data_IF_789106487640
#
_entry.id   IF_789106487640
#
_cell.length_a   1.000
_cell.length_b   1.000
_cell.length_c   1.000
_cell.angle_alpha   90.00
_cell.angle_beta   90.00
_cell.angle_gamma   90.00
#
_symmetry.space_group_name_H-M   'P 1'
#
loop_
_entity.id
_entity.type
_entity.pdbx_description
1 polymer ?
#
# COMPACT_ATOMS: atom_id res chain seq x y z
N UNK A 1 -6.32 1.42 -31.99
CA UNK A 1 -6.24 2.47 -32.93
C UNK A 1 -7.82 2.15 -33.41
N UNK A 2 -8.74 3.29 -34.28
CA UNK A 2 -8.16 4.77 -33.94
C UNK A 2 -8.06 5.82 -33.20
N UNK A 3 -8.93 5.84 -32.22
CA UNK A 3 -9.21 6.90 -31.56
C UNK A 3 -7.71 7.53 -30.43
N UNK A 4 -6.67 6.50 -30.17
CA UNK A 4 -5.70 7.45 -29.47
C UNK A 4 -6.04 6.94 -27.90
N UNK A 5 -4.81 7.02 -26.74
CA UNK A 5 -5.80 7.08 -25.38
C UNK A 5 -4.91 8.11 -24.98
N UNK A 6 -5.43 8.77 -23.98
CA UNK A 6 -4.26 9.83 -23.24
C UNK A 6 -3.53 9.50 -22.51
N UNK A 7 -2.15 8.89 -22.33
CA UNK A 7 -2.27 8.26 -21.07
C UNK A 7 -2.12 8.66 -19.93
N UNK A 8 -1.65 9.93 -19.60
CA UNK A 8 -1.52 10.78 -18.45
C UNK A 8 -2.51 10.98 -17.52
N UNK A 9 -3.79 11.07 -18.16
CA UNK A 9 -5.16 11.57 -17.51
C UNK A 9 -5.45 10.30 -17.70
N UNK A 10 -5.92 9.13 -17.91
CA UNK A 10 -6.40 7.65 -17.84
C UNK A 10 -5.59 6.53 -17.40
N UNK A 11 -4.83 6.84 -16.12
CA UNK A 11 -3.79 5.96 -15.50
C UNK A 11 -3.46 6.59 -14.30
N UNK A 12 -3.47 5.56 -13.67
CA UNK A 12 -2.77 5.76 -11.88
C UNK A 12 -1.51 5.89 -12.54
N UNK A 13 -0.47 6.90 -11.99
CA UNK A 13 0.59 6.86 -12.06
C UNK A 13 1.37 6.22 -11.12
N UNK A 14 0.83 6.10 -9.91
CA UNK A 14 1.25 4.83 -9.00
C UNK A 14 2.63 4.52 -8.55
N UNK A 15 1.81 3.16 -9.88
CA UNK A 15 2.86 1.89 -10.03
C UNK A 15 4.21 2.40 -11.09
N UNK A 16 4.15 3.61 -11.59
CA UNK A 16 4.90 4.16 -12.47
C UNK A 16 6.06 4.93 -12.10
N UNK A 17 5.94 5.59 -11.23
CA UNK A 17 6.59 6.71 -10.36
C UNK A 17 7.38 6.05 -9.13
N UNK A 18 6.99 4.62 -8.42
CA UNK A 18 7.50 3.72 -7.71
C UNK A 18 8.59 2.99 -8.39
N UNK A 19 8.39 2.62 -9.83
CA UNK A 19 9.39 1.79 -10.65
C UNK A 19 10.47 2.67 -10.68
N UNK A 20 10.09 3.53 -11.16
CA UNK A 20 10.91 4.97 -11.97
C UNK A 20 11.80 5.22 -10.70
N UNK A 21 11.61 5.48 -9.22
CA UNK A 21 12.17 6.15 -8.34
C UNK A 21 12.89 4.75 -7.53
N UNK A 22 12.57 3.37 -7.90
CA UNK A 22 13.48 2.17 -7.73
C UNK A 22 14.82 2.46 -8.44
N UNK A 23 14.35 2.25 -9.77
CA UNK A 23 15.77 2.43 -10.30
C UNK A 23 16.58 3.34 -10.16
N UNK A 24 16.02 4.62 -10.17
CA UNK A 24 17.07 6.08 -9.93
C UNK A 24 17.83 5.87 -8.60
N UNK A 25 17.23 5.29 -7.35
CA UNK A 25 18.15 4.94 -6.33
C UNK A 25 18.67 3.69 -6.54
N UNK A 26 18.73 2.52 -7.15
CA UNK A 26 19.83 1.39 -7.90
C UNK A 26 20.83 2.18 -8.96
N UNK A 27 20.67 2.88 -9.72
CA UNK A 27 21.34 3.56 -10.44
C UNK A 27 22.36 4.50 -9.58
N UNK A 28 21.62 5.33 -9.07
CA UNK A 28 22.34 6.53 -7.58
C UNK A 28 23.40 5.13 -6.88
N UNK A 29 23.39 4.58 -6.61
CA UNK A 29 24.32 3.39 -5.91
C UNK A 29 24.99 2.82 -7.30
N UNK A 30 24.79 2.87 -8.00
CA UNK A 30 26.41 2.37 -9.48
C UNK A 30 25.45 0.57 -9.46
N UNK A 31 24.43 0.70 -9.02
CA UNK A 31 24.05 -0.89 -9.59
C UNK A 31 23.22 -0.31 -11.09
N UNK A 32 23.65 -0.84 -12.17
CA UNK A 32 23.11 -0.87 -13.31
C UNK A 32 22.16 -1.96 -13.30
N UNK A 33 20.84 -1.88 -13.38
CA UNK A 33 20.01 -2.98 -13.40
C UNK A 33 18.72 -2.62 -14.71
N UNK A 34 18.17 -3.30 -14.99
CA UNK A 34 17.65 -3.21 -16.55
C UNK A 34 16.11 -2.60 -15.88
N UNK A 35 15.39 -1.62 -15.87
CA UNK A 35 14.21 -1.24 -15.80
C UNK A 35 13.14 -2.90 -15.93
N UNK A 36 13.48 -3.57 -16.91
CA UNK A 36 12.18 -4.75 -16.86
C UNK A 36 12.75 -5.38 -15.50
N UNK A 37 13.79 -5.80 -14.64
CA UNK A 37 14.35 -6.23 -13.60
C UNK A 37 13.74 -5.43 -12.18
N UNK A 38 13.63 -4.36 -12.79
CA UNK A 38 13.05 -3.47 -11.35
C UNK A 38 11.38 -3.80 -11.14
N UNK A 39 10.52 -3.84 -12.45
CA UNK A 39 9.18 -4.16 -12.29
C UNK A 39 8.73 -5.55 -12.56
N UNK A 40 10.08 -6.54 -12.44
CA UNK A 40 9.91 -7.96 -12.04
C UNK A 40 9.98 -8.25 -11.13
N UNK A 41 10.81 -7.79 -10.11
CA UNK A 41 10.65 -7.63 -8.56
C UNK A 41 10.28 -6.75 -7.89
N UNK A 42 9.03 -6.05 -8.29
CA UNK A 42 8.74 -4.59 -7.54
C UNK A 42 7.19 -5.74 -6.57
N UNK A 43 6.64 -6.69 -7.24
CA UNK A 43 5.93 -7.70 -6.92
C UNK A 43 5.93 -8.55 -5.38
N UNK A 44 7.19 -8.56 -5.41
CA UNK A 44 7.89 -9.20 -4.35
C UNK A 44 8.32 -8.66 -2.80
N UNK A 45 8.93 -7.75 -3.56
CA UNK A 45 9.68 -6.73 -3.10
C UNK A 45 8.17 -5.45 -1.79
N UNK A 46 7.20 -5.44 -2.76
CA UNK A 46 5.90 -4.89 -1.92
C UNK A 46 5.60 -6.09 -1.22
N UNK A 47 5.58 -6.99 -1.28
CA UNK A 47 4.67 -8.03 -0.64
C UNK A 47 5.27 -8.40 0.86
N UNK A 48 6.56 -8.52 0.68
CA UNK A 48 7.18 -8.25 1.96
C UNK A 48 6.55 -7.02 2.74
N UNK A 49 7.35 -5.78 2.09
CA UNK A 49 6.52 -4.24 3.10
C UNK A 49 5.58 -4.58 3.53
N UNK A 50 4.00 -5.09 3.04
CA UNK A 50 3.15 -5.96 3.13
C UNK A 50 2.99 -7.05 4.31
N UNK A 51 3.04 -7.34 4.63
CA UNK A 51 3.82 -8.23 5.61
C UNK A 51 3.97 -7.76 7.11
N UNK A 52 5.16 -6.71 6.60
CA UNK A 52 5.55 -5.72 7.65
C UNK A 52 4.21 -4.83 8.36
N UNK A 53 3.41 -4.36 7.51
CA UNK A 53 2.39 -3.60 7.25
C UNK A 53 1.26 -4.08 8.28
N UNK A 54 1.19 -5.27 7.83
CA UNK A 54 0.09 -6.23 8.60
C UNK A 54 0.57 -5.84 9.89
N UNK A 55 1.92 -6.66 10.17
CA UNK A 55 2.07 -6.68 11.52
C UNK A 55 2.04 -5.52 12.74
N UNK A 56 2.01 -4.02 11.41
CA UNK A 56 1.67 -2.56 12.06
C UNK A 56 0.78 -2.47 13.05
N UNK A 57 0.02 -3.08 11.76
CA UNK A 57 -1.54 -2.97 11.91
C UNK A 57 -2.66 -3.68 13.39
N UNK A 58 -2.03 -4.47 13.21
CA UNK A 58 -2.72 -6.08 14.11
C UNK A 58 -2.05 -5.56 15.43
N UNK A 59 -0.77 -5.13 15.67
CA UNK A 59 -0.30 -4.54 16.98
C UNK A 59 -0.87 -3.59 17.13
N UNK A 60 -1.30 -2.90 16.72
CA UNK A 60 -1.68 -1.25 17.03
C UNK A 60 -3.30 -1.96 17.16
N UNK A 61 -3.94 -2.37 16.93
CA UNK A 61 -5.84 -2.82 16.74
C UNK A 61 -5.42 -3.58 18.35
N UNK A 62 -4.69 -5.00 18.55
CA UNK A 62 -4.69 -5.44 19.30
C UNK A 62 -4.21 -5.34 20.77
N UNK A 63 -3.07 -4.53 20.55
CA UNK A 63 -2.16 -4.22 21.48
C UNK A 63 -0.83 -5.54 21.97
N UNK A 64 -1.18 -6.20 21.28
CA UNK A 64 -0.38 -7.69 21.39
C UNK A 64 0.29 -7.80 20.02
N UNK A 65 2.07 -8.12 20.72
CA UNK A 65 3.17 -8.04 19.57
C UNK A 65 2.59 -9.73 18.92
N UNK A 66 2.22 -10.43 19.79
CA UNK A 66 2.12 -12.72 18.91
C UNK A 66 0.64 -11.75 18.00
N UNK A 67 -0.15 -11.49 17.84
CA UNK A 67 -1.13 -11.62 17.13
C UNK A 67 -0.52 -10.45 15.69
N UNK A 68 0.23 -9.64 15.68
CA UNK A 68 0.84 -8.98 14.91
C UNK A 68 1.59 -10.33 14.44
N UNK A 69 2.58 -11.19 15.03
CA UNK A 69 3.31 -11.96 14.44
C UNK A 69 2.43 -13.12 13.23
N UNK A 70 1.67 -13.42 14.19
CA UNK A 70 0.31 -14.71 13.10
C UNK A 70 -0.13 -13.54 12.31
N UNK A 71 -0.36 -12.09 12.04
CA UNK A 71 -0.81 -11.80 11.28
C UNK A 71 -0.02 -11.47 9.92
N UNK A 72 1.09 -11.49 9.95
CA UNK A 72 2.51 -11.33 8.69
C UNK A 72 2.26 -12.68 8.38
N UNK A 73 3.17 -13.89 9.32
CA UNK A 73 2.99 -15.11 8.80
C UNK A 73 1.78 -15.30 7.88
N UNK A 74 0.05 -15.06 8.14
CA UNK A 74 -0.87 -15.67 7.34
C UNK A 74 -0.56 -14.78 6.19
N UNK A 75 -0.98 -13.61 6.05
CA UNK A 75 -0.36 -12.66 4.93
C UNK A 75 0.60 -13.14 4.10
N UNK A 76 1.45 -13.62 4.55
CA UNK A 76 2.85 -14.22 3.67
C UNK A 76 2.62 -15.35 2.37
N UNK A 77 1.99 -16.36 3.40
CA UNK A 77 1.16 -17.45 2.93
C UNK A 77 0.08 -17.63 2.29
N UNK A 78 -0.53 -16.69 2.06
CA UNK A 78 -1.90 -16.31 1.98
C UNK A 78 -2.16 -16.57 0.41
N UNK A 79 -3.01 -17.96 -0.30
CA UNK A 79 -2.31 -17.86 -1.90
C UNK A 79 -3.47 -16.85 -2.50
N UNK A 80 -4.15 -16.42 -1.99
CA UNK A 80 -5.15 -14.76 -2.55
C UNK A 80 -4.17 -13.91 -2.72
N UNK A 81 -3.42 -13.42 -1.80
CA UNK A 81 -2.35 -12.56 -1.79
C UNK A 81 -1.51 -12.93 -3.08
N UNK A 82 -1.04 -14.16 -2.57
CA UNK A 82 0.46 -14.37 -3.50
C UNK A 82 0.35 -14.69 -4.83
N UNK A 83 -1.05 -14.99 -5.52
CA UNK A 83 -1.55 -15.16 -7.13
C UNK A 83 -1.49 -13.67 -7.44
N UNK A 84 -1.28 -12.62 -6.86
CA UNK A 84 -1.72 -10.43 -7.32
C UNK A 84 -0.50 -10.54 -7.27
N UNK A 85 0.58 -10.80 -6.34
CA UNK A 85 2.12 -10.64 -6.30
C UNK A 85 3.11 -11.39 -6.64
N UNK A 86 2.81 -12.35 -7.63
CA UNK A 86 3.67 -13.61 -7.77
C UNK A 86 5.29 -11.75 -9.07
N UNK A 87 6.15 -12.69 -8.57
CA UNK A 87 7.69 -12.20 -9.71
C UNK A 87 6.83 -12.21 -11.03
N UNK A 88 7.08 -10.89 -11.53
CA UNK A 88 6.40 -10.93 -13.42
C UNK A 88 5.33 -10.18 -13.37
N UNK A 89 4.19 -10.28 -12.12
CA UNK A 89 3.35 -9.85 -12.17
C UNK A 89 3.09 -8.51 -11.71
N UNK A 90 3.22 -7.69 -12.80
CA UNK A 90 3.33 -5.87 -12.57
C UNK A 90 1.91 -5.43 -13.30
N UNK A 91 1.30 -5.49 -11.88
CA UNK A 91 0.21 -4.97 -11.92
C UNK A 91 -0.14 -4.45 -10.56
N UNK A 92 -1.22 -3.17 -10.53
CA UNK A 92 -1.36 -2.06 -9.63
C UNK A 92 -1.50 -2.69 -8.41
N UNK A 93 -2.37 -3.47 -8.39
CA UNK A 93 -2.94 -4.65 -7.00
C UNK A 93 -1.24 -4.48 -6.31
N UNK A 94 -0.23 -5.17 -6.79
CA UNK A 94 0.94 -5.22 -6.35
C UNK A 94 1.36 -4.15 -5.37
N UNK A 95 1.51 -3.12 -5.59
CA UNK A 95 1.16 -1.63 -4.46
C UNK A 95 0.73 -1.43 -3.66
N UNK A 96 -0.69 -1.19 -4.43
CA UNK A 96 -2.04 -0.90 -3.76
C UNK A 96 -2.07 -1.57 -2.84
N UNK A 97 -1.93 -3.15 -2.21
CA UNK A 97 -2.43 -3.53 -0.97
C UNK A 97 -1.23 -3.21 0.10
N UNK A 98 -0.29 -3.23 -0.10
CA UNK A 98 0.55 -2.47 0.74
C UNK A 98 0.32 -0.90 0.97
N UNK A 99 -0.35 -0.12 -0.03
CA UNK A 99 -1.04 1.08 0.25
C UNK A 99 -1.60 1.26 1.11
N UNK A 100 -2.85 0.44 1.05
CA UNK A 100 -3.96 0.12 1.82
C UNK A 100 -3.91 -0.50 2.97
N UNK A 101 -2.97 -1.42 3.34
CA UNK A 101 -2.72 -1.98 4.51
C UNK A 101 -1.65 -1.01 5.51
N UNK A 102 -0.90 0.35 4.89
CA UNK A 102 -0.35 1.26 5.65
C UNK A 102 -1.04 2.12 6.00
N UNK A 103 -2.20 2.43 5.24
CA UNK A 103 -2.83 3.64 5.35
C UNK A 103 -4.11 3.16 6.53
N UNK A 104 -4.25 1.99 6.35
CA UNK A 104 -5.02 2.17 7.94
C UNK A 104 -4.46 1.65 9.66
N UNK A 105 -3.01 1.57 8.74
CA UNK A 105 -2.16 1.25 9.88
C UNK A 105 -2.11 3.02 10.57
N UNK A 106 -1.47 3.94 9.95
CA UNK A 106 -1.46 5.11 9.86
C UNK A 106 -2.30 5.77 10.62
N UNK A 107 -3.73 5.61 9.64
CA UNK A 107 -5.37 6.22 10.24
C UNK A 107 -5.22 5.20 11.76
N UNK A 108 -5.62 4.18 12.11
CA UNK A 108 -5.61 3.73 13.36
C UNK A 108 -4.77 4.24 13.98
N UNK A 109 -3.23 4.42 13.90
CA UNK A 109 -2.29 5.00 14.80
C UNK A 109 -2.82 6.58 15.41
N UNK A 110 -3.02 7.15 14.30
CA UNK A 110 -3.36 8.68 14.76
C UNK A 110 -4.64 8.83 15.26
N UNK A 111 -5.76 7.75 15.11
CA UNK A 111 -6.66 8.01 16.29
C UNK A 111 -6.33 7.60 17.72
N UNK A 112 -5.87 6.50 17.54
CA UNK A 112 -5.02 6.36 18.75
C UNK A 112 -4.07 7.07 19.64
N UNK A 113 -3.15 7.91 19.16
CA UNK A 113 -2.32 8.68 20.04
C UNK A 113 -3.31 10.64 19.76
N UNK A 114 -3.71 10.34 18.81
CA UNK A 114 -4.55 11.86 18.95
C UNK A 114 -3.72 13.05 18.44
N UNK A 115 -2.40 12.46 17.46
CA UNK A 115 -1.39 13.61 17.03
C UNK A 115 -1.36 14.15 15.47
N UNK A 116 -1.59 15.23 15.48
CA UNK A 116 -1.81 15.98 14.09
C UNK A 116 -0.79 15.39 12.59
N UNK A 117 0.57 15.31 13.30
CA UNK A 117 1.57 14.56 12.78
C UNK A 117 1.42 13.17 12.34
N UNK A 118 0.18 12.15 12.73
CA UNK A 118 0.26 11.05 12.74
C UNK A 118 -1.15 11.45 11.56
N UNK A 119 -1.94 12.07 12.05
CA UNK A 119 -2.82 12.71 10.77
C UNK A 119 -2.63 13.31 9.05
N UNK A 120 -1.47 13.98 9.96
CA UNK A 120 -0.77 14.14 7.93
C UNK A 120 0.06 13.20 7.47
N UNK A 121 0.47 12.03 8.27
CA UNK A 121 1.36 11.42 7.18
C UNK A 121 -0.09 10.31 7.20
N UNK A 122 -1.21 9.79 7.48
CA UNK A 122 -2.32 9.09 7.17
C UNK A 122 -2.81 9.91 5.94
N UNK A 123 -2.72 11.31 5.97
CA UNK A 123 -3.23 12.34 4.21
C UNK A 123 -2.21 11.36 3.37
N UNK A 124 -0.63 11.41 3.40
CA UNK A 124 0.06 11.56 2.24
C UNK A 124 -0.20 9.80 2.22
N UNK A 125 -0.18 8.68 3.26
CA UNK A 125 -0.50 7.39 2.86
C UNK A 125 -1.77 7.41 2.26
N UNK A 126 -2.75 8.10 2.49
CA UNK A 126 -4.01 7.72 1.18
C UNK A 126 -4.21 8.65 0.07
N UNK A 127 -2.71 9.54 -0.13
CA UNK A 127 -2.94 10.41 -1.45
C UNK A 127 -2.26 9.56 -2.13
N UNK A 128 -1.09 8.52 -2.14
CA UNK A 128 -0.24 7.40 -2.69
C UNK A 128 -1.13 6.26 -2.60
N UNK A 129 -1.98 5.92 -2.10
CA UNK A 129 -3.05 4.77 -2.81
C UNK A 129 -4.04 5.35 -3.64
N UNK A 130 -4.85 6.51 -3.41
CA UNK A 130 -5.38 7.02 -4.75
C UNK A 130 -4.33 7.13 -6.06
N UNK A 131 -2.86 7.50 -6.06
CA UNK A 131 -2.25 7.39 -7.14
C UNK A 131 -2.14 6.53 -7.97
N UNK A 132 -2.09 5.22 -7.28
CA UNK A 132 -1.81 3.88 -7.20
C UNK A 132 -2.64 3.26 -7.62
N UNK A 133 -3.91 2.74 -7.40
CA UNK A 133 -5.46 2.04 -7.62
C UNK A 133 -6.72 2.66 -7.32
N UNK A 134 -7.46 2.34 -7.79
CA UNK A 134 -9.01 2.79 -8.03
C UNK A 134 -10.04 2.32 -7.14
N UNK A 135 -9.17 1.42 -5.83
CA UNK A 135 -10.28 0.81 -4.64
C UNK A 135 -9.65 2.11 -3.44
N UNK A 136 -9.29 3.05 -4.19
CA UNK A 136 -9.11 4.35 -2.48
C UNK A 136 -10.49 4.79 -2.76
N UNK A 137 -11.62 4.73 -3.42
CA UNK A 137 -12.75 4.51 -2.54
C UNK A 137 -13.39 3.83 -1.57
N UNK A 138 -12.83 2.66 -1.03
CA UNK A 138 -13.20 2.11 -0.09
C UNK A 138 -12.69 2.42 0.79
N UNK A 139 -11.77 2.89 1.17
CA UNK A 139 -10.96 3.67 2.07
C UNK A 139 -11.79 4.49 2.93
N UNK A 140 -11.69 5.97 1.66
CA UNK A 140 -12.96 6.39 2.02
C UNK A 140 -14.19 6.34 2.68
N UNK A 141 -14.92 5.42 2.05
CA UNK A 141 -16.50 4.81 2.47
C UNK A 141 -15.64 4.30 4.46
N UNK A 142 -14.84 3.55 4.25
CA UNK A 142 -14.92 2.71 5.54
C UNK A 142 -14.41 4.03 6.48
N UNK A 143 -13.53 4.66 6.26
CA UNK A 143 -12.99 5.75 7.19
C UNK A 143 -14.10 5.93 7.80
N UNK A 144 -15.29 6.96 6.65
CA UNK A 144 -16.26 7.55 6.66
C UNK A 144 -17.62 7.07 8.01
N UNK A 145 -17.53 5.25 7.45
CA UNK A 145 -18.23 4.95 8.21
C UNK A 145 -17.94 4.49 9.94
N UNK A 146 -16.75 4.39 9.62
CA UNK A 146 -16.33 4.17 11.23
C UNK A 146 -16.57 5.61 11.57
N UNK A 147 -16.01 6.48 11.60
CA UNK A 147 -16.04 7.99 12.25
C UNK A 147 -17.81 8.14 12.48
N UNK A 148 -18.63 7.89 11.59
CA UNK A 148 -20.05 7.48 11.77
C UNK A 148 -20.08 7.28 12.88
N UNK A 149 -19.85 5.66 12.74
CA UNK A 149 -20.33 4.20 13.99
C UNK A 149 -19.96 5.45 15.60
N UNK A 150 -18.28 5.51 15.86
CA UNK A 150 -17.84 6.54 16.96
C UNK A 150 -18.61 7.35 16.90
N UNK A 151 -19.65 8.37 16.24
CA UNK A 151 -20.41 9.45 17.19
C UNK A 151 -21.78 8.89 17.20
N UNK A 152 -21.75 7.71 16.53
CA UNK A 152 -23.40 7.22 16.91
C UNK A 152 -23.17 6.37 18.48
N UNK A 153 -21.71 5.58 18.93
CA UNK A 153 -21.12 5.03 19.94
C UNK A 153 -21.07 5.66 21.06
N UNK A 154 -20.60 6.94 21.12
CA UNK A 154 -19.81 7.85 21.97
C UNK A 154 -18.26 7.55 21.85
#
# INVERSE_FOLDING_TARGET
YPLGRVIGQTLYPGLMTTSAVFHGILNFFGICVNVRNVCVFMAPVFSAFTAIAAFLLTKEVTGRPEAGLFSALFLGICPSYLSRSVAGSYDNEAVAIFALTNTFYVFVKAVNTGSMLWSMLAAVAYFYMVASWGGYVFITNTVSIYVFALLVLG
#
